data_IF_668733581930
#
_entry.id   IF_668733581930
#
_cell.length_a   1.000
_cell.length_b   1.000
_cell.length_c   1.000
_cell.angle_alpha   90.00
_cell.angle_beta   90.00
_cell.angle_gamma   90.00
#
_symmetry.space_group_name_H-M   'P 1'
#
loop_
_entity.id
_entity.type
_entity.pdbx_description
1 polymer ?
#
# COMPACT_ATOMS: atom_id res chain seq x y z
N UNK A 1 7.66 16.04 -12.05
CA UNK A 1 7.04 15.56 -11.58
C UNK A 1 5.99 15.30 -11.11
N UNK A 2 4.86 14.54 -11.51
CA UNK A 2 3.46 14.24 -11.42
C UNK A 2 2.97 13.79 -10.00
N UNK A 3 2.37 14.13 -9.58
CA UNK A 3 1.93 13.70 -8.17
C UNK A 3 0.97 12.41 -8.62
N UNK A 4 1.19 11.36 -7.37
CA UNK A 4 -0.04 10.03 -7.74
C UNK A 4 0.02 9.95 -6.24
N UNK A 5 -1.10 9.05 -6.43
CA UNK A 5 -1.69 8.62 -5.27
C UNK A 5 -2.09 7.25 -5.53
N UNK A 6 -1.74 6.22 -4.83
CA UNK A 6 -1.73 4.95 -4.92
C UNK A 6 -2.37 4.31 -3.51
N UNK A 7 -3.72 3.85 -3.96
CA UNK A 7 -4.25 2.63 -2.35
C UNK A 7 -4.65 1.21 -2.67
N UNK A 8 -4.11 0.96 -1.97
CA UNK A 8 -3.60 -0.67 -2.02
C UNK A 8 -4.24 -1.52 -0.58
N UNK A 9 -4.83 -2.51 -0.86
CA UNK A 9 -5.65 -3.71 0.27
C UNK A 9 -4.40 -4.84 0.50
N UNK A 10 -3.94 -5.21 1.14
CA UNK A 10 -3.02 -6.03 2.01
C UNK A 10 -4.06 -6.76 2.61
N UNK A 11 -3.63 -8.22 2.75
CA UNK A 11 -5.29 -9.36 3.34
C UNK A 11 -4.98 -9.50 4.66
N UNK A 12 -5.73 -9.63 5.39
CA UNK A 12 -5.72 -9.10 6.73
C UNK A 12 -5.15 -10.16 7.51
N UNK A 13 -5.03 -11.08 7.08
CA UNK A 13 -4.53 -12.84 7.78
C UNK A 13 -3.13 -12.80 8.00
N UNK A 14 -2.30 -11.33 7.24
CA UNK A 14 -0.93 -11.65 7.36
C UNK A 14 -0.43 -10.58 8.73
N UNK A 15 0.68 -11.25 8.83
CA UNK A 15 1.13 -10.70 10.41
C UNK A 15 1.96 -9.54 10.36
N UNK A 16 1.99 -8.54 11.15
CA UNK A 16 2.55 -7.12 11.06
C UNK A 16 3.97 -7.64 10.32
N UNK A 17 5.12 -8.29 10.16
CA UNK A 17 6.39 -8.17 10.10
C UNK A 17 6.49 -8.86 8.74
N UNK A 18 5.42 -9.33 8.31
CA UNK A 18 5.18 -9.14 6.37
C UNK A 18 4.21 -8.20 6.12
N UNK A 19 3.42 -7.70 7.01
CA UNK A 19 2.75 -6.06 6.34
C UNK A 19 3.96 -5.47 6.01
N UNK A 20 4.86 -4.78 6.62
CA UNK A 20 5.94 -4.39 6.34
C UNK A 20 7.01 -4.50 5.46
N UNK A 21 7.51 -5.73 5.36
CA UNK A 21 8.31 -6.82 3.98
C UNK A 21 7.25 -6.37 2.59
N UNK A 22 6.12 -6.50 2.91
CA UNK A 22 5.44 -5.68 1.64
C UNK A 22 5.41 -4.46 1.32
N UNK A 23 5.40 -3.92 2.38
CA UNK A 23 5.39 -2.01 2.44
C UNK A 23 6.98 -1.61 1.76
N UNK A 24 8.11 -2.14 2.20
CA UNK A 24 9.54 -2.22 1.48
C UNK A 24 9.69 -2.50 0.38
N UNK A 25 8.40 -3.78 -0.05
CA UNK A 25 9.16 -4.23 -1.50
C UNK A 25 8.46 -3.08 -2.69
N UNK A 26 7.05 -2.65 -2.30
CA UNK A 26 6.72 -1.68 -3.38
C UNK A 26 7.39 -0.74 -3.40
N UNK A 27 8.21 0.14 -2.01
CA UNK A 27 8.68 1.47 -1.77
C UNK A 27 10.21 1.34 -2.46
N UNK A 28 10.61 -0.31 -2.58
CA UNK A 28 11.59 -0.72 -3.04
C UNK A 28 11.56 -0.87 -5.22
N UNK A 29 10.45 -1.13 -5.46
CA UNK A 29 9.76 -1.21 -6.74
C UNK A 29 9.85 0.29 -7.28
N UNK A 30 9.36 1.46 -6.85
CA UNK A 30 8.67 2.54 -6.64
C UNK A 30 10.16 3.79 -7.33
N UNK A 31 11.37 3.23 -6.07
CA UNK A 31 12.19 3.94 -5.93
C UNK A 31 13.23 3.32 -6.92
N UNK A 32 13.44 1.88 -7.31
CA UNK A 32 13.94 2.12 -8.56
C UNK A 32 13.75 2.23 -9.81
N UNK A 33 12.67 2.63 -9.84
CA UNK A 33 11.82 3.64 -11.10
C UNK A 33 12.12 4.80 -11.15
N UNK A 34 12.79 5.48 -10.21
CA UNK A 34 12.90 6.73 -10.07
C UNK A 34 11.42 7.47 -9.56
N UNK A 35 10.63 7.16 -8.88
CA UNK A 35 9.60 7.54 -8.30
C UNK A 35 10.36 8.02 -7.20
N UNK A 36 10.11 9.03 -6.67
CA UNK A 36 9.91 9.83 -5.19
C UNK A 36 8.38 9.41 -4.25
N UNK A 37 9.04 8.65 -3.20
CA UNK A 37 8.06 8.67 -2.26
C UNK A 37 7.74 10.05 -0.98
N UNK A 38 6.49 10.44 -1.50
CA UNK A 38 6.56 12.00 -0.42
C UNK A 38 5.38 11.40 0.95
N UNK A 39 4.94 10.06 1.32
CA UNK A 39 4.20 9.69 2.17
C UNK A 39 3.70 8.31 2.27
N UNK A 40 3.93 7.69 3.29
CA UNK A 40 3.59 6.04 3.25
C UNK A 40 2.76 6.22 4.57
N UNK A 41 1.34 6.14 4.32
CA UNK A 41 0.22 6.08 5.47
C UNK A 41 -0.42 4.67 5.27
N UNK A 42 -0.32 3.63 6.78
CA UNK A 42 -0.71 3.00 7.11
C UNK A 42 -1.90 3.00 8.01
N UNK A 43 -3.21 2.63 7.49
CA UNK A 43 -4.46 3.04 7.44
C UNK A 43 -5.02 2.00 8.23
N UNK A 44 -4.16 0.47 9.10
CA UNK A 44 -4.57 -0.46 9.63
C UNK A 44 -5.70 -0.89 8.72
N UNK A 45 -6.45 -2.60 9.74
CA UNK A 45 -7.06 -3.18 9.09
C UNK A 45 -8.64 -2.11 9.17
N UNK A 46 -9.31 -2.57 8.31
CA UNK A 46 -10.50 -2.04 7.82
C UNK A 46 -11.67 -2.58 7.44
N UNK A 47 -13.01 -2.97 8.10
CA UNK A 47 -13.56 -3.80 7.42
C UNK A 47 -14.52 -2.88 6.12
N UNK A 48 -14.46 -4.17 5.15
CA UNK A 48 -14.61 -4.04 3.72
C UNK A 48 -16.62 -3.96 3.38
N UNK A 49 -16.76 -2.80 2.62
CA UNK A 49 -18.20 -3.03 2.41
C UNK A 49 -18.81 -4.26 1.54
N UNK A 50 -18.07 -5.21 1.00
CA UNK A 50 -18.32 -6.54 0.59
C UNK A 50 -17.34 -7.75 0.57
N UNK A 51 -17.03 -8.52 0.23
CA UNK A 51 -16.15 -9.97 0.74
C UNK A 51 -15.31 -9.47 -0.56
N UNK A 52 -13.96 -9.15 -0.43
CA UNK A 52 -13.09 -9.58 -1.46
C UNK A 52 -11.94 -10.36 -1.22
N UNK A 53 -12.45 -11.34 -2.06
CA UNK A 53 -11.45 -13.06 -2.05
C UNK A 53 -11.89 -13.41 -0.69
N UNK A 54 -13.04 -13.67 -0.37
CA UNK A 54 -13.61 -14.55 1.10
C UNK A 54 -13.21 -13.54 2.25
N UNK A 55 -12.25 -12.37 2.39
CA UNK A 55 -12.39 -11.41 3.31
C UNK A 55 -13.18 -10.35 3.64
N UNK A 56 -13.67 -10.22 4.76
CA UNK A 56 -14.77 -8.67 4.81
C UNK A 56 -13.65 -7.54 5.92
N UNK A 57 -12.40 -7.74 5.95
CA UNK A 57 -11.56 -6.56 6.60
C UNK A 57 -10.08 -6.98 5.56
N UNK A 58 -10.06 -5.41 5.29
CA UNK A 58 -8.84 -5.46 4.50
C UNK A 58 -7.86 -4.44 5.29
N UNK A 59 -6.33 -4.68 4.89
CA UNK A 59 -5.17 -3.46 5.63
C UNK A 59 -4.97 -2.43 4.70
N UNK A 60 -5.34 -1.22 4.82
CA UNK A 60 -5.15 -0.40 4.03
C UNK A 60 -3.85 0.33 3.99
N UNK A 61 -3.25 0.50 2.99
CA UNK A 61 -2.26 1.60 3.10
C UNK A 61 -2.50 2.23 1.97
N UNK A 62 -1.96 3.60 1.96
CA UNK A 62 -1.87 5.08 1.15
C UNK A 62 -0.66 5.29 1.06
N UNK A 63 -0.13 5.68 -0.25
CA UNK A 63 1.19 6.03 -0.70
C UNK A 63 1.16 7.19 -1.70
N UNK A 64 1.94 8.23 -1.37
CA UNK A 64 1.73 9.30 -1.90
C UNK A 64 3.13 9.81 -2.65
N UNK A 65 2.91 9.46 -4.10
CA UNK A 65 4.30 9.52 -4.84
C UNK A 65 4.63 10.46 -6.01
N UNK A 66 5.77 10.84 -6.09
CA UNK A 66 6.08 11.72 -7.22
C UNK A 66 7.14 11.04 -8.51
N UNK A 67 6.60 10.44 -9.54
CA UNK A 67 7.28 10.21 -10.72
C UNK A 67 7.04 10.88 -11.82
N UNK A 68 8.22 10.55 -12.93
CA UNK A 68 7.93 11.47 -14.46
C UNK A 68 7.40 10.23 -14.84
N UNK A 69 6.40 9.96 -15.98
CA UNK A 69 5.39 9.45 -16.16
C UNK A 69 6.66 8.62 -17.41
#
# INVERSE_FOLDING_TARGET
>A
MRKYEIMYIIAPNLEEAANKEIIERFNGVLTTNGAEIEKVEEMGKRRLAYEINDYREGFYVLLSVQANS
#
